data_IF_434339722606
#
_entry.id   IF_434339722606
#
_cell.length_a   1.000
_cell.length_b   1.000
_cell.length_c   1.000
_cell.angle_alpha   90.00
_cell.angle_beta   90.00
_cell.angle_gamma   90.00
#
_symmetry.space_group_name_H-M   'P 1'
#
loop_
_entity.id
_entity.type
_entity.pdbx_description
1 polymer ?
#
# COMPACT_ATOMS: atom_id res chain seq x y z
N UNK A 1 -20.46 6.71 -18.55
CA UNK A 1 -18.98 6.60 -17.60
C UNK A 1 -17.96 6.04 -18.40
N UNK A 2 -17.21 6.36 -18.32
CA UNK A 2 -15.97 6.26 -19.29
C UNK A 2 -15.15 4.80 -18.47
N UNK A 3 -15.37 3.88 -19.25
CA UNK A 3 -14.67 2.94 -18.63
C UNK A 3 -13.12 2.43 -17.80
N UNK A 4 -13.16 2.50 -16.54
CA UNK A 4 -12.19 2.50 -16.13
C UNK A 4 -11.43 1.54 -15.40
N UNK A 5 -11.01 0.72 -14.92
CA UNK A 5 -9.97 0.26 -13.74
C UNK A 5 -9.77 0.61 -12.84
N UNK A 6 -10.54 0.46 -11.51
CA UNK A 6 -10.76 1.01 -10.18
C UNK A 6 -10.27 -0.06 -9.29
N UNK A 7 -8.96 0.57 -8.68
CA UNK A 7 -8.37 -0.20 -7.89
C UNK A 7 -8.55 0.49 -6.07
N UNK A 8 -9.56 -0.13 -5.20
CA UNK A 8 -9.60 -0.11 -4.20
C UNK A 8 -8.26 -0.24 -3.46
N UNK A 9 -7.87 0.43 -2.59
CA UNK A 9 -6.93 0.35 -1.44
C UNK A 9 -6.87 0.06 0.07
N UNK A 10 -6.29 -0.93 0.62
CA UNK A 10 -6.85 -0.91 2.01
C UNK A 10 -5.81 -1.12 2.58
N UNK A 11 -4.97 -0.18 4.01
CA UNK A 11 -4.37 -0.65 4.96
C UNK A 11 -5.10 -1.60 5.82
N UNK A 12 -3.96 -2.49 6.36
CA UNK A 12 -4.51 -3.69 7.43
C UNK A 12 -4.28 -2.92 8.81
N UNK A 13 -5.50 -3.15 9.70
CA UNK A 13 -5.52 -2.30 10.78
C UNK A 13 -4.59 -2.57 12.01
N UNK A 14 -4.88 -1.73 12.58
CA UNK A 14 -3.41 -1.30 13.58
C UNK A 14 -3.07 -3.05 14.18
N UNK A 15 -2.15 -2.64 14.60
CA UNK A 15 -1.65 -3.87 15.35
C UNK A 15 -0.84 -3.66 16.52
N UNK A 16 -0.19 -4.21 17.44
CA UNK A 16 0.58 -4.18 18.40
C UNK A 16 1.70 -3.30 18.84
N UNK A 17 2.83 -3.84 17.39
CA UNK A 17 3.77 -2.78 16.85
C UNK A 17 2.97 -1.56 16.20
N UNK A 18 2.21 -0.90 15.70
CA UNK A 18 1.79 0.17 15.19
C UNK A 18 1.90 1.05 16.72
N UNK A 19 1.26 0.32 17.50
CA UNK A 19 1.03 0.92 19.04
C UNK A 19 2.08 1.37 19.89
N UNK A 20 3.26 0.28 19.87
CA UNK A 20 4.10 0.17 19.99
C UNK A 20 5.12 1.41 19.52
N UNK A 21 5.27 2.10 18.23
CA UNK A 21 5.81 2.44 17.56
C UNK A 21 7.41 1.55 17.29
N UNK A 22 6.70 0.21 16.63
CA UNK A 22 7.77 -0.46 16.83
C UNK A 22 7.76 -1.18 14.94
N UNK A 23 8.88 -0.48 13.61
CA UNK A 23 8.98 -0.58 12.52
C UNK A 23 8.63 -2.47 12.47
N UNK A 24 7.82 -2.89 11.29
CA UNK A 24 7.11 -4.14 11.23
C UNK A 24 8.05 -4.77 10.37
N UNK A 25 7.81 -4.38 9.01
CA UNK A 25 8.38 -4.92 7.88
C UNK A 25 7.97 -6.02 7.37
N UNK A 26 8.77 -6.75 7.16
CA UNK A 26 8.18 -8.49 6.82
C UNK A 26 7.87 -9.44 8.07
N UNK A 27 8.39 -8.81 9.51
CA UNK A 27 7.76 -9.14 10.65
C UNK A 27 6.30 -8.70 10.72
N UNK A 28 5.43 -9.89 11.80
CA UNK A 28 4.73 -9.61 12.18
C UNK A 28 4.04 -9.10 13.68
N UNK A 29 3.14 -8.64 14.11
CA UNK A 29 2.74 -8.49 15.32
C UNK A 29 0.74 -8.59 14.52
N UNK A 30 0.40 -8.90 16.30
CA UNK A 30 -1.11 -9.30 15.74
C UNK A 30 -2.09 -8.10 16.21
N UNK A 31 -3.40 -8.01 15.53
CA UNK A 31 -3.98 -7.18 15.11
C UNK A 31 -4.71 -6.45 17.03
N UNK A 32 -4.45 -5.35 17.26
CA UNK A 32 -5.13 -4.72 18.46
C UNK A 32 -6.96 -5.44 18.39
N UNK A 33 -6.93 -5.61 19.73
CA UNK A 33 -8.79 -5.47 19.08
C UNK A 33 -9.40 -3.73 18.82
N UNK A 34 -8.73 -2.92 18.96
CA UNK A 34 -9.04 -1.51 18.37
C UNK A 34 -8.71 -2.13 16.00
N UNK A 35 -7.71 -2.42 15.80
CA UNK A 35 -7.17 -3.19 14.56
C UNK A 35 -8.25 -4.01 14.03
N UNK A 36 -8.92 -4.73 14.90
CA UNK A 36 -9.99 -5.82 14.77
C UNK A 36 -11.58 -4.78 14.26
N UNK A 37 -11.55 -4.15 15.39
CA UNK A 37 -12.35 -3.43 15.00
C UNK A 37 -12.83 -2.52 13.90
N UNK A 38 -11.24 -2.10 13.66
CA UNK A 38 -11.25 -1.34 12.42
C UNK A 38 -11.65 -2.33 11.58
N UNK A 39 -11.19 -3.39 11.10
CA UNK A 39 -11.04 -4.10 10.02
C UNK A 39 -12.21 -5.32 9.85
N UNK A 40 -13.24 -4.65 10.48
CA UNK A 40 -14.66 -4.99 10.59
C UNK A 40 -15.57 -3.93 10.26
N UNK A 41 -14.73 -2.93 10.70
CA UNK A 41 -15.68 -1.22 10.31
C UNK A 41 -15.59 -1.35 8.64
N UNK A 42 -14.35 -1.40 8.36
CA UNK A 42 -14.21 -1.27 6.77
C UNK A 42 -14.61 -2.27 5.92
N UNK A 43 -14.99 -4.05 6.56
CA UNK A 43 -15.74 -5.20 6.01
C UNK A 43 -16.99 -4.60 5.55
N UNK A 44 -17.82 -3.86 6.66
CA UNK A 44 -18.75 -3.82 7.02
C UNK A 44 -19.23 -2.01 5.71
N UNK A 45 -18.39 -1.65 5.43
CA UNK A 45 -18.17 -0.29 4.39
C UNK A 45 -18.46 -1.49 3.04
N UNK A 46 -17.53 -2.26 2.93
CA UNK A 46 -16.97 -2.48 1.64
C UNK A 46 -18.76 -4.25 1.32
N UNK A 47 -19.25 -4.05 2.42
CA UNK A 47 -20.26 -5.47 1.72
C UNK A 47 -20.73 -5.09 0.84
N UNK A 48 -21.39 -3.88 0.25
CA UNK A 48 -22.01 -4.11 -0.80
C UNK A 48 -21.22 -3.55 -2.20
N UNK A 49 -20.29 -3.47 -2.14
CA UNK A 49 -19.25 -3.32 -3.29
C UNK A 49 -18.95 -4.67 -3.95
N UNK A 50 -18.61 -4.29 -4.83
CA UNK A 50 -18.59 -5.68 -6.00
C UNK A 50 -17.18 -5.30 -6.23
N UNK A 51 -16.54 -6.62 -6.09
CA UNK A 51 -15.11 -6.47 -6.62
C UNK A 51 -14.87 -7.86 -7.98
N UNK A 52 -14.51 -7.63 -8.69
CA UNK A 52 -13.82 -8.51 -9.33
C UNK A 52 -12.79 -9.40 -8.71
N UNK A 53 -11.94 -9.50 -8.45
CA UNK A 53 -10.89 -9.58 -7.20
C UNK A 53 -10.58 -8.81 -5.77
N UNK A 54 -9.97 -9.97 -5.02
CA UNK A 54 -9.62 -9.23 -3.86
C UNK A 54 -8.02 -9.61 -3.60
N UNK A 55 -6.79 -9.06 -3.66
CA UNK A 55 -5.64 -9.76 -3.14
C UNK A 55 -5.23 -8.72 -2.03
N UNK A 56 -4.50 -9.89 -1.17
CA UNK A 56 -4.44 -9.16 -0.14
C UNK A 56 -2.30 -9.69 0.19
N UNK A 57 -1.91 -8.68 0.43
CA UNK A 57 -0.44 -9.08 1.47
C UNK A 57 -0.49 -10.61 2.37
N UNK A 58 0.28 -11.45 2.08
CA UNK A 58 0.66 -12.62 2.62
C UNK A 58 0.89 -12.28 4.01
N UNK A 59 1.35 -11.18 4.57
CA UNK A 59 1.73 -11.08 6.28
C UNK A 59 0.51 -10.85 6.65
N UNK A 60 0.79 -11.47 7.90
CA UNK A 60 -0.87 -12.10 8.66
C UNK A 60 -1.60 -10.95 8.82
N UNK A 61 -1.13 -9.64 9.53
CA UNK A 61 -1.86 -8.52 9.69
C UNK A 61 -3.03 -8.36 8.64
N UNK A 62 -2.34 -7.98 7.27
CA UNK A 62 -3.26 -7.73 6.17
C UNK A 62 -4.09 -8.90 5.62
N UNK A 63 -3.66 -9.99 5.76
CA UNK A 63 -4.37 -11.04 5.69
C UNK A 63 -5.71 -11.59 6.45
N UNK A 64 -5.21 -11.16 7.80
CA UNK A 64 -6.18 -11.18 9.01
C UNK A 64 -7.04 -10.28 8.95
N UNK A 65 -7.31 -8.89 8.16
CA UNK A 65 -7.90 -7.64 7.59
C UNK A 65 -8.87 -8.35 6.18
N UNK A 66 -7.95 -8.94 5.77
CA UNK A 66 -8.74 -8.92 4.30
C UNK A 66 -9.66 -10.32 4.75
N UNK A 67 -9.55 -11.03 5.59
CA UNK A 67 -10.28 -12.32 5.82
C UNK A 67 -11.42 -11.59 6.27
N UNK A 68 -11.74 -10.36 7.14
CA UNK A 68 -12.65 -10.06 7.70
C UNK A 68 -13.71 -9.57 6.20
N UNK A 69 -12.81 -8.65 5.15
CA UNK A 69 -13.43 -8.06 4.26
C UNK A 69 -13.96 -9.35 3.25
N UNK A 70 -13.25 -10.41 3.29
CA UNK A 70 -13.75 -11.69 2.23
C UNK A 70 -15.16 -12.30 2.70
N UNK A 71 -15.09 -12.05 4.38
CA UNK A 71 -16.36 -12.95 5.18
C UNK A 71 -17.76 -12.00 4.73
N UNK A 72 -17.33 -10.49 4.96
CA UNK A 72 -18.72 -9.62 4.55
C UNK A 72 -18.90 -9.71 3.07
N UNK A 73 -17.99 -9.84 1.88
CA UNK A 73 -18.36 -9.33 0.65
C UNK A 73 -18.11 -10.90 -0.43
N UNK A 74 -18.07 -11.90 0.32
CA UNK A 74 -18.24 -13.24 -0.56
C UNK A 74 -16.97 -13.72 -1.55
N UNK A 75 -15.87 -12.59 -1.32
CA UNK A 75 -14.63 -12.81 -2.79
C UNK A 75 -13.35 -13.72 -1.85
N UNK A 76 -13.51 -14.43 -2.62
CA UNK A 76 -11.89 -15.35 -2.56
C UNK A 76 -10.68 -14.05 -2.59
N UNK A 77 -9.85 -14.72 -1.18
CA UNK A 77 -8.18 -13.97 -1.34
C UNK A 77 -7.15 -14.66 -2.15
N UNK A 78 -7.04 -13.65 -3.09
CA UNK A 78 -5.86 -14.15 -3.49
C UNK A 78 -4.61 -13.61 -2.80
N UNK A 79 -3.53 -14.11 -2.57
CA UNK A 79 -1.97 -13.94 -2.12
C UNK A 79 -1.57 -13.84 -2.92
N UNK A 80 -1.05 -11.95 -2.43
CA UNK A 80 0.08 -11.72 -3.41
C UNK A 80 1.44 -10.77 -2.99
N UNK A 81 2.49 -11.34 -2.53
CA UNK A 81 3.92 -11.01 -2.31
C UNK A 81 4.23 -9.72 -2.44
N UNK A 82 3.74 -9.13 -3.45
CA UNK A 82 4.18 -7.92 -3.93
C UNK A 82 3.67 -6.67 -3.29
N UNK A 83 2.56 -7.22 -2.75
CA UNK A 83 1.64 -6.45 -1.26
C UNK A 83 2.36 -6.03 -0.48
N UNK A 84 3.33 -7.31 0.23
CA UNK A 84 4.16 -6.72 1.38
C UNK A 84 4.64 -5.34 1.92
N UNK A 85 4.97 -5.56 2.70
CA UNK A 85 5.58 -3.68 3.55
C UNK A 85 7.10 -4.12 3.03
N UNK A 86 7.66 -3.03 3.03
CA UNK A 86 9.24 -2.76 2.78
C UNK A 86 9.71 -3.72 3.68
N UNK A 87 10.76 -4.48 3.72
CA UNK A 87 11.59 -5.27 4.42
C UNK A 87 12.25 -4.32 4.78
N UNK A 88 12.47 -4.17 6.54
CA UNK A 88 12.85 -2.78 6.91
C UNK A 88 14.48 -4.21 7.26
N UNK A 89 15.16 -4.91 7.33
CA UNK A 89 15.82 -5.83 7.57
C UNK A 89 16.32 -5.72 9.30
N UNK A 90 17.56 -4.92 9.44
CA UNK A 90 17.76 -4.48 10.92
C UNK A 90 16.87 -4.07 12.05
N UNK A 91 16.27 -2.96 11.21
CA UNK A 91 15.08 -2.08 12.39
C UNK A 91 13.61 -2.78 12.42
N UNK A 92 13.68 -3.94 11.94
CA UNK A 92 12.63 -4.95 12.37
C UNK A 92 12.62 -5.31 13.40
N UNK A 93 11.32 -4.92 14.07
CA UNK A 93 10.77 -5.37 15.73
C UNK A 93 11.30 -4.72 16.72
N UNK A 94 11.92 -3.14 15.87
CA UNK A 94 12.55 -2.38 16.88
C UNK A 94 11.99 -0.73 17.12
N UNK A 95 11.64 -0.20 17.68
CA UNK A 95 11.98 1.22 18.28
C UNK A 95 12.71 2.30 17.33
N UNK A 96 12.08 3.67 16.67
CA UNK A 96 12.99 4.57 16.28
C UNK A 96 14.13 4.80 17.45
N UNK A 97 13.69 4.54 18.67
CA UNK A 97 14.98 5.04 20.06
C UNK A 97 15.91 3.90 19.98
N UNK A 98 15.65 3.03 20.07
CA UNK A 98 15.78 1.51 19.86
C UNK A 98 17.01 1.68 19.05
N UNK A 99 16.18 1.68 17.55
CA UNK A 99 17.46 2.19 16.21
C UNK A 99 18.57 2.86 16.36
N UNK A 100 18.13 4.43 17.00
CA UNK A 100 19.04 5.63 16.87
C UNK A 100 20.32 4.85 17.78
N UNK A 101 20.12 4.12 18.94
CA UNK A 101 21.47 3.66 19.83
C UNK A 101 21.61 2.32 19.38
N UNK A 102 21.44 1.75 18.71
CA UNK A 102 21.82 -0.16 18.01
C UNK A 102 22.46 0.46 16.30
N UNK A 103 22.26 0.80 15.81
CA UNK A 103 22.50 1.62 14.52
C UNK A 103 22.31 3.00 14.10
N UNK A 104 23.42 3.54 14.93
CA UNK A 104 23.18 5.45 14.48
C UNK A 104 23.66 5.52 13.26
N UNK A 105 24.29 5.37 12.74
CA UNK A 105 24.75 5.47 11.42
C UNK A 105 23.65 4.99 10.00
N UNK A 106 23.31 3.96 9.93
CA UNK A 106 22.29 3.27 9.11
C UNK A 106 20.96 4.45 9.57
N UNK A 107 20.58 4.72 10.98
CA UNK A 107 19.18 5.37 11.14
C UNK A 107 19.72 6.36 10.20
N UNK A 108 20.65 7.50 10.65
CA UNK A 108 20.96 8.93 9.56
C UNK A 108 20.68 8.40 8.28
N UNK A 109 21.45 7.13 7.27
CA UNK A 109 21.45 7.51 5.68
C UNK A 109 19.59 6.45 5.76
N UNK A 110 19.15 6.41 6.42
CA UNK A 110 17.65 5.87 6.19
C UNK A 110 16.53 7.31 6.09
N UNK A 111 17.06 8.50 7.28
CA UNK A 111 16.44 9.43 6.98
C UNK A 111 16.36 10.51 6.32
N UNK A 112 18.07 9.92 5.55
CA UNK A 112 18.29 10.70 4.72
C UNK A 112 16.91 11.05 3.31
N UNK A 113 16.14 9.83 2.77
CA UNK A 113 15.17 9.56 1.78
C UNK A 113 15.92 9.22 0.47
N UNK A 114 17.21 8.89 0.47
CA UNK A 114 18.13 8.19 -0.47
C UNK A 114 17.07 6.77 -0.58
N UNK A 115 16.88 6.67 -1.99
CA UNK A 115 15.64 5.94 -2.55
C UNK A 115 16.42 4.55 -3.00
N UNK A 116 18.13 4.47 -3.40
CA UNK A 116 18.34 3.16 -3.22
C UNK A 116 19.34 3.02 -1.82
N UNK A 117 19.05 3.55 -0.85
CA UNK A 117 19.34 2.89 -0.09
C UNK A 117 18.50 1.97 1.10
N UNK A 118 19.40 0.58 0.77
CA UNK A 118 18.87 -0.22 1.37
C UNK A 118 19.02 -0.46 2.95
N UNK A 119 18.84 -0.66 4.19
CA UNK A 119 18.60 -1.15 5.39
C UNK A 119 19.19 -2.63 5.42
N UNK A 120 20.88 -2.85 5.78
CA UNK A 120 20.73 -4.11 5.73
C UNK A 120 19.83 -5.15 6.08
N UNK A 121 20.27 -6.06 5.34
CA UNK A 121 19.03 -7.51 5.26
C UNK A 121 17.39 -6.77 4.81
N UNK A 122 17.65 -5.77 4.37
CA UNK A 122 16.18 -5.39 3.88
C UNK A 122 15.82 -4.55 2.31
N UNK A 123 14.87 -3.73 2.33
CA UNK A 123 14.67 -3.47 0.63
C UNK A 123 15.12 -1.82 1.16
N UNK A 124 15.45 -1.46 -0.31
CA UNK A 124 15.41 0.12 -0.61
C UNK A 124 13.86 0.81 -0.65
N UNK A 125 13.78 1.62 -0.81
CA UNK A 125 12.50 2.73 -1.24
C UNK A 125 12.13 2.23 -2.71
N UNK A 126 13.07 2.29 -3.29
CA UNK A 126 12.90 2.16 -4.96
C UNK A 126 12.60 0.57 -5.38
N UNK A 127 13.36 -0.41 -4.44
CA UNK A 127 12.77 -1.71 -4.83
C UNK A 127 11.20 -1.72 -4.49
N UNK A 128 10.54 -1.16 -3.50
CA UNK A 128 9.07 -1.43 -3.13
C UNK A 128 8.62 -1.06 -4.15
N UNK A 129 8.49 0.36 -4.68
CA UNK A 129 8.12 1.04 -5.50
C UNK A 129 7.36 0.48 -6.74
N UNK A 130 9.03 -0.13 -7.49
CA UNK A 130 9.21 -0.65 -7.89
C UNK A 130 8.31 -2.20 -8.60
N UNK A 131 8.48 -2.44 -7.55
CA UNK A 131 7.21 -4.07 -7.52
C UNK A 131 6.28 -3.30 -7.16
N UNK A 132 5.42 -2.47 -6.67
CA UNK A 132 4.15 -2.31 -6.73
C UNK A 132 3.76 -1.56 -7.78
N UNK A 133 4.60 -1.23 -8.92
CA UNK A 133 4.49 -0.47 -10.10
C UNK A 133 4.08 -2.13 -11.12
N UNK A 134 5.07 -2.79 -10.73
CA UNK A 134 4.72 -4.21 -11.50
C UNK A 134 3.57 -5.06 -11.37
N UNK A 135 3.06 -4.72 -9.97
CA UNK A 135 1.20 -5.42 -9.52
C UNK A 135 0.36 -4.45 -10.39
N UNK A 136 0.57 -3.42 -10.24
CA UNK A 136 -0.47 -2.19 -11.22
C UNK A 136 -0.14 -2.52 -12.34
N UNK A 137 0.27 -2.42 -13.02
CA UNK A 137 0.85 -2.57 -14.69
C UNK A 137 -0.10 -4.08 -14.68
N UNK A 138 0.05 -5.47 -13.53
CA UNK A 138 -0.90 -6.43 -13.96
C UNK A 138 -1.82 -6.46 -14.39
N UNK A 139 -2.61 -5.90 -12.76
CA UNK A 139 -3.51 -5.55 -12.25
C UNK A 139 -4.57 -4.80 -13.35
N UNK A 140 -3.66 -3.57 -13.97
CA UNK A 140 -4.68 -2.69 -14.91
C UNK A 140 -4.54 -3.53 -16.79
N UNK A 141 -4.17 -4.56 -16.76
CA UNK A 141 -3.99 -5.56 -17.99
C UNK A 141 -5.30 -6.64 -17.57
N UNK A 142 -5.09 -7.29 -16.20
CA UNK A 142 -5.60 -8.17 -16.10
C UNK A 142 -7.32 -8.33 -15.85
N UNK A 143 -7.51 -7.07 -15.24
CA UNK A 143 -9.03 -6.32 -14.28
C UNK A 143 -9.15 -5.06 -15.33
N UNK A 144 -9.11 -5.07 -16.81
CA UNK A 144 -9.58 -4.26 -17.70
C UNK A 144 -11.00 -3.61 -17.30
N UNK A 145 -11.43 -2.72 -17.12
CA UNK A 145 -12.51 -2.23 -16.87
C UNK A 145 -13.43 -2.68 -15.82
N UNK A 146 -12.29 -3.26 -14.49
CA UNK A 146 -13.06 -3.97 -13.43
C UNK A 146 -12.68 -3.23 -11.97
N UNK A 147 -13.47 -3.41 -11.33
CA UNK A 147 -12.95 -3.28 -9.48
C UNK A 147 -12.02 -4.41 -8.95
N UNK A 148 -11.00 -3.92 -8.63
CA UNK A 148 -10.43 -4.74 -7.51
C UNK A 148 -9.87 -4.28 -5.95
N UNK A 149 -9.90 -5.07 -4.91
CA UNK A 149 -9.14 -4.46 -3.98
C UNK A 149 -8.06 -4.93 -3.69
N UNK A 150 -6.87 -4.05 -3.45
CA UNK A 150 -5.85 -4.33 -2.62
C UNK A 150 -5.64 -4.30 -1.23
N UNK A 151 -5.67 -5.12 -0.16
CA UNK A 151 -5.07 -5.15 1.34
C UNK A 151 -3.65 -5.07 1.21
N UNK A 152 -3.09 -4.07 1.86
CA UNK A 152 -1.64 -3.89 2.28
C UNK A 152 -1.25 -3.09 3.49
N UNK A 153 -0.52 -2.47 3.28
CA UNK A 153 0.77 -1.57 4.10
C UNK A 153 0.89 0.11 3.73
N UNK A 154 1.23 0.50 5.07
CA UNK A 154 2.00 1.54 5.03
C UNK A 154 2.89 2.08 4.03
N UNK A 155 3.94 1.43 3.84
CA UNK A 155 5.14 1.94 2.55
C UNK A 155 4.47 1.66 1.55
N UNK A 156 3.72 0.54 1.53
CA UNK A 156 3.04 0.43 0.23
C UNK A 156 2.08 1.30 -0.64
N UNK A 157 1.46 1.78 -0.03
CA UNK A 157 0.31 2.79 -0.25
C UNK A 157 1.08 4.42 -0.44
N UNK A 158 2.11 4.34 0.58
CA UNK A 158 2.89 5.57 -0.01
C UNK A 158 3.56 5.53 -1.28
N UNK A 159 4.04 4.13 -1.65
CA UNK A 159 4.66 4.00 -2.81
C UNK A 159 3.75 4.11 -4.24
N UNK A 160 2.22 3.76 -4.23
CA UNK A 160 1.32 4.23 -4.77
C UNK A 160 1.54 5.38 -5.12
N UNK A 161 0.86 6.45 -4.28
CA UNK A 161 0.49 7.35 -3.75
C UNK A 161 1.84 8.30 -4.93
N UNK A 162 2.72 8.05 -4.76
CA UNK A 162 4.18 8.55 -5.32
C UNK A 162 4.04 8.16 -6.87
N UNK A 163 4.00 7.29 -7.26
CA UNK A 163 3.38 6.49 -8.61
C UNK A 163 2.80 7.22 -9.09
N UNK A 164 1.56 7.52 -8.74
CA UNK A 164 0.37 8.23 -9.60
C UNK A 164 0.59 10.12 -9.33
N UNK A 165 1.44 10.44 -8.60
CA UNK A 165 0.92 11.66 -8.57
C UNK A 165 2.57 12.14 -8.50
N UNK A 166 3.36 11.32 -9.23
CA UNK A 166 4.86 12.11 -9.83
C UNK A 166 5.79 12.61 -8.18
N UNK A 167 5.05 12.41 -7.46
CA UNK A 167 6.07 12.77 -6.17
C UNK A 167 7.64 12.12 -6.06
N UNK A 168 8.32 12.54 -5.38
CA UNK A 168 9.70 12.17 -5.57
C UNK A 168 9.68 11.32 -4.38
N UNK A 169 10.80 10.29 -4.34
CA UNK A 169 10.52 9.24 -3.40
C UNK A 169 12.02 10.14 -2.09
N UNK A 170 12.59 10.84 -2.37
CA UNK A 170 13.49 11.68 -1.75
C UNK A 170 12.50 12.68 -0.85
N UNK A 171 11.54 12.70 -1.25
CA UNK A 171 10.86 14.19 0.26
C UNK A 171 10.06 13.22 0.72
N UNK A 172 9.81 14.02 2.22
CA UNK A 172 8.96 13.19 3.26
C UNK A 172 7.74 13.10 2.67
N UNK A 173 7.09 12.11 3.35
CA UNK A 173 5.46 12.01 3.46
C UNK A 173 4.94 13.61 4.05
N UNK A 174 3.93 14.52 3.37
CA UNK A 174 2.78 15.37 3.33
C UNK A 174 1.65 15.08 3.53
N UNK A 175 0.87 13.40 3.75
CA UNK A 175 -0.23 12.62 3.64
C UNK A 175 -0.48 11.90 4.43
N UNK A 176 -1.49 11.47 5.08
CA UNK A 176 -1.96 10.64 6.40
C UNK A 176 -1.98 9.58 5.53
N UNK A 177 -1.84 8.19 5.92
CA UNK A 177 -2.08 6.50 5.78
C UNK A 177 -2.63 6.28 6.71
N UNK A 178 -4.11 6.07 6.64
CA UNK A 178 -4.23 5.67 8.28
C UNK A 178 -4.59 4.26 8.17
N UNK A 179 -4.37 3.38 9.38
CA UNK A 179 -5.25 1.69 9.37
C UNK A 179 -6.99 1.67 8.86
N UNK A 180 -6.53 0.65 8.14
CA UNK A 180 -8.31 0.33 7.70
C UNK A 180 -9.08 1.72 7.07
N UNK A 181 -8.09 2.65 6.29
CA UNK A 181 -8.17 3.80 5.70
C UNK A 181 -8.75 2.80 4.23
N UNK A 182 -9.73 4.03 3.65
CA UNK A 182 -9.94 2.89 1.90
C UNK A 182 -9.30 4.42 1.03
N UNK A 183 -8.38 3.96 0.00
CA UNK A 183 -8.03 4.82 -0.80
C UNK A 183 -8.24 4.40 -2.31
N UNK A 184 -8.85 5.13 -3.29
CA UNK A 184 -9.24 4.75 -4.78
C UNK A 184 -8.30 5.11 -5.56
N UNK A 185 -8.39 4.68 -6.49
CA UNK A 185 -7.13 4.87 -7.62
C UNK A 185 -8.01 4.28 -8.96
N UNK A 186 -7.88 4.94 -10.29
CA UNK A 186 -8.50 4.57 -11.44
C UNK A 186 -7.69 4.91 -12.67
N UNK A 187 -7.76 4.19 -13.60
CA UNK A 187 -7.05 4.20 -14.56
C UNK A 187 -8.15 3.78 -16.29
N UNK A 188 -7.98 5.48 -16.82
CA UNK A 188 -8.96 5.33 -17.80
C UNK A 188 -8.62 4.20 -18.90
N UNK A 189 -9.33 3.17 -19.46
CA UNK A 189 -8.74 2.21 -20.67
C UNK A 189 -8.95 3.55 -21.84
N UNK A 190 -7.86 3.35 -22.14
CA UNK A 190 -7.59 4.06 -23.53
C UNK A 190 -8.14 3.53 -24.54
N UNK A 191 -8.87 3.95 -25.68
CA UNK A 191 -9.44 3.53 -26.99
C UNK A 191 -8.68 2.41 -27.52
N UNK A 192 -8.87 1.83 -28.34
CA UNK A 192 -7.67 0.49 -29.31
C UNK A 192 -7.27 1.68 -30.59
N UNK A 193 -7.89 2.92 -30.42
CA UNK A 193 -7.18 3.96 -31.62
C UNK A 193 -6.14 4.67 -30.78
N UNK A 194 -5.74 5.11 -29.50
CA UNK A 194 -4.39 5.40 -29.15
C UNK A 194 -3.68 4.36 -28.49
N UNK A 195 -3.51 3.74 -28.74
CA UNK A 195 -3.05 2.53 -28.02
C UNK A 195 -1.32 2.33 -29.01
N UNK A 196 -1.84 2.26 -30.35
CA UNK A 196 -0.63 2.25 -31.32
C UNK A 196 1.09 3.86 -31.10
N UNK A 197 0.90 4.72 -30.29
CA UNK A 197 1.84 5.50 -30.07
C UNK A 197 2.51 5.55 -29.61
N UNK A 198 2.07 3.96 -28.06
CA UNK A 198 2.78 4.21 -27.06
C UNK A 198 4.11 2.80 -27.58
N UNK A 199 5.02 3.88 -27.58
CA UNK A 199 6.14 2.76 -27.94
C UNK A 199 6.72 1.63 -26.94
N UNK A 200 7.76 0.67 -27.15
CA UNK A 200 7.90 -0.36 -25.98
C UNK A 200 8.07 0.71 -24.42
N UNK A 201 7.25 0.23 -23.52
CA UNK A 201 7.66 0.98 -22.08
C UNK A 201 9.19 1.04 -21.88
N UNK A 202 9.49 1.99 -21.89
CA UNK A 202 11.29 2.37 -21.65
C UNK A 202 11.44 2.03 -20.11
N UNK A 203 12.32 0.74 -20.50
CA UNK A 203 12.74 -0.18 -19.03
C UNK A 203 13.77 1.12 -18.47
N UNK A 204 13.78 2.03 -18.42
CA UNK A 204 14.84 3.07 -17.97
C UNK A 204 14.29 4.35 -17.39
N UNK A 205 13.19 4.66 -17.65
CA UNK A 205 12.72 6.15 -16.74
C UNK A 205 12.98 6.09 -14.91
N UNK A 206 13.15 7.21 -14.60
CA UNK A 206 13.50 7.17 -13.07
C UNK A 206 12.12 6.33 -12.78
N UNK A 207 12.52 5.79 -11.68
CA UNK A 207 11.11 5.23 -10.67
C UNK A 207 9.92 6.03 -9.92
N UNK A 208 10.64 7.57 -10.38
CA UNK A 208 9.30 8.37 -9.82
C UNK A 208 8.52 9.27 -11.16
N UNK A 209 8.74 8.41 -12.08
CA UNK A 209 7.91 8.66 -13.42
C UNK A 209 6.18 8.59 -13.15
N UNK A 210 5.71 9.73 -13.46
CA UNK A 210 4.07 9.21 -13.07
C UNK A 210 3.51 7.73 -13.55
N UNK A 211 2.43 6.88 -13.26
CA UNK A 211 2.30 5.53 -13.40
C UNK A 211 1.07 6.55 -14.81
N UNK A 212 1.47 6.34 -16.01
CA UNK A 212 0.89 6.50 -17.23
C UNK A 212 -0.54 6.48 -16.73
N UNK A 213 -1.54 7.39 -16.95
CA UNK A 213 -3.06 7.05 -17.36
C UNK A 213 -3.75 6.75 -15.14
N UNK A 214 -3.01 6.53 -14.76
CA UNK A 214 -3.31 6.34 -13.06
C UNK A 214 -3.70 7.54 -12.98
N UNK A 215 -4.82 8.12 -11.51
CA UNK A 215 -5.41 9.00 -10.84
C UNK A 215 -5.88 8.75 -9.00
N UNK A 216 -5.68 9.37 -8.77
CA UNK A 216 -6.67 9.18 -7.65
C UNK A 216 -7.76 10.09 -7.31
N UNK A 217 -8.89 9.07 -7.19
CA UNK A 217 -10.24 9.51 -6.90
C UNK A 217 -10.28 9.96 -5.41
N UNK A 218 -10.11 9.10 -4.38
CA UNK A 218 -10.14 9.08 -2.72
C UNK A 218 -9.05 8.87 -2.26
N UNK A 219 -8.31 9.61 -1.18
CA UNK A 219 -7.42 9.58 -0.19
C UNK A 219 -7.81 9.53 1.12
N UNK A 220 -7.30 8.62 1.65
CA UNK A 220 -7.74 8.21 3.28
C UNK A 220 -8.74 8.41 3.67
N UNK A 221 -9.88 8.01 3.28
CA UNK A 221 -11.23 7.69 4.07
C UNK A 221 -11.05 6.56 4.16
N UNK A 222 -11.06 7.51 5.87
CA UNK A 222 -11.53 6.53 7.36
C UNK A 222 -13.41 6.49 7.37
N UNK A 223 -14.53 7.09 6.83
CA UNK A 223 -15.96 7.08 7.09
C UNK A 223 -16.05 7.40 8.32
N UNK A 224 -16.77 5.96 8.62
CA UNK A 224 -17.22 6.12 10.20
C UNK A 224 -16.34 5.82 11.52
N UNK A 225 -15.11 5.89 11.07
CA UNK A 225 -14.05 5.63 12.06
C UNK A 225 -14.32 6.82 13.24
N UNK A 226 -14.28 6.75 14.56
CA UNK A 226 -14.14 8.01 15.38
C UNK A 226 -12.86 8.41 15.11
N UNK A 227 -12.93 9.90 15.16
CA UNK A 227 -12.14 10.93 14.87
C UNK A 227 -10.11 10.30 15.94
N UNK A 228 -10.42 9.25 16.45
CA UNK A 228 -9.36 8.77 17.41
C UNK A 228 -9.00 7.62 17.15
N UNK A 229 -10.01 7.02 16.16
CA UNK A 229 -9.70 5.22 15.72
C UNK A 229 -8.75 5.47 14.97
N UNK A 230 -8.13 5.69 14.34
CA UNK A 230 -7.05 5.93 13.00
C UNK A 230 -5.67 6.22 13.12
N UNK A 231 -4.44 5.47 13.62
CA UNK A 231 -3.36 5.71 13.52
C UNK A 231 -2.41 5.79 12.31
N UNK A 232 -1.97 6.86 12.15
CA UNK A 232 -0.81 7.56 11.31
C UNK A 232 0.80 6.70 11.56
N UNK A 233 1.19 6.09 10.87
CA UNK A 233 2.62 6.02 11.18
C UNK A 233 3.44 6.67 10.20
N UNK A 234 4.07 7.87 11.47
CA UNK A 234 4.97 8.97 11.30
C UNK A 234 6.12 8.23 9.90
#
# INVERSE_FOLDING_TARGET
MEKATRVLLVRHGETVWNAEGRLQGHLDSELTSRGVAQANSVAARLRDYRFDALYASDLGRAYKTAQKIAAATGCRIISEPRLRERNLGIFQGLTEGEIRVRYPEEWSRFRSMEPDYRVPDGESSRDRVVRSRSLLDEVAVRHRERTVLLVTHGGILDGIFRLVTGLPLELPRQFKIWNAGINIISRVSLGSEDAADTGPLHSGGPASAPADGWMIELWGDTGTLASGDALDDN
#
